data_IF_633261022391
#
_entry.id   IF_633261022391
#
_cell.length_a   1.000
_cell.length_b   1.000
_cell.length_c   1.000
_cell.angle_alpha   90.00
_cell.angle_beta   90.00
_cell.angle_gamma   90.00
#
_symmetry.space_group_name_H-M   'P 1'
#
loop_
_entity.id
_entity.type
_entity.pdbx_description
1 polymer ?
#
# COMPACT_ATOMS: atom_id res chain seq x y z
N UNK A 1 -35.79 22.13 -2.74
CA UNK A 1 -35.23 21.57 -1.87
C UNK A 1 -33.58 21.08 -1.80
N UNK A 2 -32.58 21.64 -1.85
CA UNK A 2 -31.25 21.38 -1.87
C UNK A 2 -30.82 20.05 -1.10
N UNK A 3 -30.49 18.98 -2.33
CA UNK A 3 -30.21 17.70 -1.68
C UNK A 3 -28.92 17.92 -0.88
N UNK A 4 -29.53 17.74 0.54
CA UNK A 4 -27.99 18.09 1.39
C UNK A 4 -27.40 16.48 1.86
N UNK A 5 -27.82 15.89 0.48
CA UNK A 5 -26.51 14.29 0.85
C UNK A 5 -25.19 14.39 0.57
N UNK A 6 -24.31 13.86 1.38
CA UNK A 6 -23.02 13.88 1.29
C UNK A 6 -22.64 13.34 0.43
N UNK A 7 -21.49 14.08 -0.38
CA UNK A 7 -20.75 13.55 -1.23
C UNK A 7 -19.53 12.34 -0.72
N UNK A 8 -19.31 11.12 -1.43
CA UNK A 8 -18.17 10.51 -0.76
C UNK A 8 -17.33 10.49 -2.56
N UNK A 9 -16.03 10.78 -2.79
CA UNK A 9 -15.07 10.48 -3.90
C UNK A 9 -14.25 9.07 -3.36
N UNK A 10 -14.61 8.18 -4.72
CA UNK A 10 -14.06 6.89 -4.80
C UNK A 10 -12.69 6.96 -5.53
N UNK A 11 -11.78 6.49 -5.16
CA UNK A 11 -10.69 6.36 -6.64
C UNK A 11 -10.54 5.11 -6.71
N UNK A 12 -10.52 5.10 -7.79
CA UNK A 12 -10.31 3.71 -8.83
C UNK A 12 -11.98 3.19 -9.00
N UNK A 13 -11.87 2.06 -10.01
CA UNK A 13 -13.24 1.39 -10.65
C UNK A 13 -13.19 -0.20 -10.76
N UNK A 14 -12.33 -0.83 -10.15
CA UNK A 14 -12.48 -2.18 -10.56
C UNK A 14 -13.29 -2.96 -9.45
N UNK A 15 -13.62 -4.41 -9.24
CA UNK A 15 -14.80 -4.86 -9.40
C UNK A 15 -14.91 -4.77 -7.99
N UNK A 16 -13.99 -4.86 -6.62
CA UNK A 16 -14.08 -4.86 -5.59
C UNK A 16 -14.25 -3.55 -4.97
N UNK A 17 -14.70 -2.44 -5.80
CA UNK A 17 -15.35 -1.64 -5.01
C UNK A 17 -16.78 -1.65 -5.20
N UNK A 18 -17.43 -2.41 -5.43
CA UNK A 18 -18.68 -2.82 -6.29
C UNK A 18 -19.33 -2.80 -4.54
N UNK A 19 -18.81 -3.58 -3.59
CA UNK A 19 -19.43 -3.52 -2.13
C UNK A 19 -19.79 -2.34 -1.45
N UNK A 20 -18.41 -1.86 -1.74
CA UNK A 20 -18.06 -0.50 -0.97
C UNK A 20 -19.07 1.11 -1.17
N UNK A 21 -19.10 1.05 -2.43
CA UNK A 21 -20.41 1.85 -3.08
C UNK A 21 -21.81 1.51 -2.40
N UNK A 22 -22.07 -0.08 -2.70
CA UNK A 22 -23.51 -0.16 -2.28
C UNK A 22 -23.72 0.26 -0.41
N UNK A 23 -22.60 -0.41 0.13
CA UNK A 23 -22.23 0.41 1.46
C UNK A 23 -22.67 1.80 1.87
N UNK A 24 -21.62 2.62 0.82
CA UNK A 24 -22.01 4.39 1.03
C UNK A 24 -23.43 4.34 0.46
N UNK A 25 -23.84 3.93 -0.54
CA UNK A 25 -25.33 4.46 -0.91
C UNK A 25 -26.72 3.90 0.33
N UNK A 26 -26.29 2.47 1.30
CA UNK A 26 -27.01 2.27 2.00
C UNK A 26 -26.78 3.69 3.37
N UNK A 27 -25.47 4.08 3.54
CA UNK A 27 -25.95 4.77 4.53
C UNK A 27 -25.93 6.23 4.18
N UNK A 28 -26.32 6.24 2.73
CA UNK A 28 -27.23 7.47 2.17
C UNK A 28 -25.89 8.35 1.44
N UNK A 29 -24.89 8.58 1.34
CA UNK A 29 -24.02 8.78 0.78
C UNK A 29 -24.48 8.89 -1.18
N UNK A 30 -24.01 10.27 -1.91
CA UNK A 30 -23.83 10.18 -3.39
C UNK A 30 -22.67 10.03 -3.28
N UNK A 31 -22.40 8.76 -3.91
CA UNK A 31 -21.21 8.65 -4.75
C UNK A 31 -20.40 8.22 -5.83
N UNK A 32 -18.96 9.38 -5.68
CA UNK A 32 -18.46 9.51 -7.20
C UNK A 32 -17.57 8.95 -7.55
N UNK A 33 -17.22 8.15 -8.26
CA UNK A 33 -16.08 7.71 -8.87
C UNK A 33 -14.96 8.22 -10.12
N UNK A 34 -13.56 8.11 -9.73
CA UNK A 34 -12.63 8.50 -10.70
C UNK A 34 -11.76 7.65 -10.36
N UNK A 35 -11.30 7.38 -12.05
CA UNK A 35 -10.58 6.67 -12.61
C UNK A 35 -10.15 6.97 -14.04
N UNK A 36 -8.87 6.92 -14.53
CA UNK A 36 -8.49 7.19 -16.08
C UNK A 36 -8.86 6.57 -16.83
N UNK A 37 -9.92 4.52 -16.46
CA UNK A 37 -9.95 3.79 -16.98
C UNK A 37 -11.58 3.93 -17.13
N UNK A 38 -12.29 4.65 -17.90
CA UNK A 38 -13.82 4.67 -18.12
C UNK A 38 -14.97 3.62 -18.03
N UNK A 39 -14.24 2.51 -18.78
CA UNK A 39 -14.93 0.83 -18.92
C UNK A 39 -15.06 -0.01 -17.59
N UNK A 40 -14.41 0.41 -16.25
CA UNK A 40 -14.18 0.27 -15.11
C UNK A 40 -15.81 -0.50 -14.41
N UNK A 41 -16.13 -1.72 -14.17
CA UNK A 41 -17.10 -1.86 -13.90
C UNK A 41 -17.96 -1.33 -12.28
N UNK A 42 -17.10 -0.96 -12.31
CA UNK A 42 -17.48 -0.22 -10.58
C UNK A 42 -18.37 1.02 -11.07
N UNK A 43 -17.77 2.11 -12.23
CA UNK A 43 -18.18 3.20 -12.50
C UNK A 43 -20.11 3.49 -13.15
N UNK A 44 -20.21 2.19 -12.85
CA UNK A 44 -22.13 1.46 -13.10
C UNK A 44 -22.60 1.65 -11.82
N UNK A 45 -22.32 1.21 -10.50
CA UNK A 45 -22.81 1.42 -9.76
C UNK A 45 -22.57 3.12 -8.75
N UNK A 46 -22.22 3.59 -9.12
CA UNK A 46 -22.01 5.11 -8.25
C UNK A 46 -23.01 5.83 -9.37
N UNK A 47 -23.11 7.48 -8.65
CA UNK A 47 -23.86 8.28 -8.74
C UNK A 47 -23.03 9.00 -10.27
N UNK A 48 -22.00 9.24 -9.81
CA UNK A 48 -21.13 9.96 -10.59
C UNK A 48 -20.03 9.61 -11.22
N UNK A 49 -19.44 9.63 -12.31
CA UNK A 49 -18.02 9.51 -12.57
C UNK A 49 -17.21 10.26 -13.76
N UNK A 50 -15.73 10.23 -13.21
CA UNK A 50 -15.35 11.51 -13.60
C UNK A 50 -13.20 10.94 -13.95
N UNK A 51 -13.24 11.05 -15.60
CA UNK A 51 -12.47 10.64 -16.26
C UNK A 51 -10.89 11.23 -15.79
N UNK A 52 -10.38 10.83 -14.57
CA UNK A 52 -9.27 11.49 -14.39
C UNK A 52 -7.98 10.56 -13.46
N UNK A 53 -6.94 10.48 -14.09
CA UNK A 53 -5.44 9.63 -13.04
C UNK A 53 -6.04 9.58 -11.48
N UNK A 54 -6.18 8.91 -10.94
CA UNK A 54 -6.51 8.50 -9.37
C UNK A 54 -4.53 9.23 -8.89
N UNK A 55 -3.68 8.96 -9.97
CA UNK A 55 -2.43 9.49 -9.46
C UNK A 55 -2.21 10.28 -9.63
N UNK A 56 -2.78 11.29 -10.26
CA UNK A 56 -2.43 12.87 -10.42
C UNK A 56 -3.49 14.05 -9.23
N UNK A 57 -2.73 13.76 -8.85
CA UNK A 57 -2.77 14.41 -6.86
C UNK A 57 -3.36 15.89 -6.91
N UNK A 58 -3.02 16.37 -8.20
CA UNK A 58 -3.61 17.78 -8.24
C UNK A 58 -4.92 18.00 -9.06
N UNK A 59 -5.28 17.35 -9.93
CA UNK A 59 -6.35 17.25 -10.96
C UNK A 59 -7.32 16.56 -9.78
N UNK A 60 -7.02 15.37 -9.11
CA UNK A 60 -8.32 14.66 -7.81
C UNK A 60 -8.42 15.88 -7.01
N UNK A 61 -7.58 16.77 -6.48
CA UNK A 61 -7.84 18.32 -5.56
C UNK A 61 -8.83 19.10 -6.27
N UNK A 62 -8.63 19.62 -7.72
CA UNK A 62 -9.58 20.45 -8.01
C UNK A 62 -11.14 19.86 -7.98
N UNK A 63 -10.73 18.79 -8.40
CA UNK A 63 -12.04 17.75 -9.00
C UNK A 63 -12.98 17.58 -7.28
N UNK A 64 -12.57 17.63 -6.45
CA UNK A 64 -12.68 17.14 -5.03
C UNK A 64 -13.44 18.66 -4.38
N UNK A 65 -12.34 19.86 -4.48
CA UNK A 65 -12.91 21.44 -4.51
C UNK A 65 -14.41 21.86 -5.41
N UNK A 66 -14.46 21.37 -6.43
CA UNK A 66 -15.68 21.89 -7.50
C UNK A 66 -16.70 20.77 -7.23
N UNK A 67 -16.79 19.40 -6.29
CA UNK A 67 -17.75 18.49 -6.32
C UNK A 67 -17.77 19.08 -4.79
N UNK A 68 -17.52 19.91 -4.04
CA UNK A 68 -17.53 20.09 -2.61
C UNK A 68 -17.77 18.82 -2.03
N UNK A 69 -16.83 18.24 -2.18
CA UNK A 69 -17.25 16.71 -1.47
C UNK A 69 -16.60 16.33 0.03
N UNK A 70 -17.85 15.22 0.72
CA UNK A 70 -17.31 15.52 2.53
C UNK A 70 -16.58 14.51 2.43
N UNK A 71 -15.70 13.56 1.53
CA UNK A 71 -14.96 12.37 2.22
C UNK A 71 -14.02 11.94 0.80
N UNK A 72 -12.94 11.26 1.03
CA UNK A 72 -12.57 10.58 -0.17
C UNK A 72 -12.20 9.14 0.55
N UNK A 73 -11.57 8.33 -0.72
CA UNK A 73 -11.16 7.18 0.03
C UNK A 73 -10.54 6.32 -1.05
N UNK A 74 -9.38 5.64 -1.41
CA UNK A 74 -8.79 4.80 -1.81
C UNK A 74 -9.19 2.87 -1.38
N UNK A 75 -10.05 2.64 -1.94
CA UNK A 75 -10.16 1.21 -1.12
C UNK A 75 -9.30 0.16 -2.02
N UNK A 76 -8.24 -0.63 -1.68
CA UNK A 76 -7.95 -1.77 -2.52
C UNK A 76 -7.52 -1.01 -3.44
N UNK A 77 -6.64 0.14 -3.49
CA UNK A 77 -6.18 0.55 -4.93
C UNK A 77 -5.13 1.63 -4.30
N UNK A 78 -4.02 0.44 -4.58
CA UNK A 78 -2.82 1.08 -3.51
C UNK A 78 -2.11 2.52 -4.34
N UNK A 79 -2.30 2.89 -5.88
CA UNK A 79 -1.89 4.05 -6.32
C UNK A 79 -2.47 5.12 -6.07
N UNK A 80 -3.62 5.09 -5.48
CA UNK A 80 -4.87 6.13 -5.37
C UNK A 80 -4.51 6.79 -3.55
N UNK A 81 -3.87 5.65 -2.97
CA UNK A 81 -4.23 5.72 -1.26
C UNK A 81 -3.27 7.13 -1.09
N UNK A 82 -2.21 7.81 -1.23
CA UNK A 82 -1.14 8.34 -1.57
C UNK A 82 -2.37 9.67 -1.62
N UNK A 83 -2.92 9.60 -2.96
CA UNK A 83 -3.78 11.22 -3.53
C UNK A 83 -4.63 11.12 -2.45
N UNK A 84 -5.55 10.22 -2.01
CA UNK A 84 -6.53 10.28 -0.93
C UNK A 84 -6.46 11.13 -0.19
N UNK A 85 -5.05 10.68 0.63
CA UNK A 85 -4.14 11.56 1.65
C UNK A 85 -4.53 12.78 1.41
N UNK A 86 -3.38 13.33 0.41
CA UNK A 86 -3.32 14.48 -0.23
C UNK A 86 -4.16 15.48 -0.22
N UNK A 87 -5.54 14.96 -0.46
CA UNK A 87 -6.85 15.19 -1.14
C UNK A 87 -7.28 15.92 0.78
N UNK A 88 -7.50 14.72 1.81
CA UNK A 88 -7.68 14.63 2.91
C UNK A 88 -7.13 16.01 3.72
N UNK A 89 -5.78 16.06 3.80
CA UNK A 89 -4.71 16.86 3.95
C UNK A 89 -4.96 17.82 3.67
N UNK A 90 -5.17 18.66 2.78
CA UNK A 90 -5.57 20.04 1.62
C UNK A 90 -6.52 20.75 1.83
N UNK A 91 -7.38 19.70 2.28
CA UNK A 91 -8.89 20.14 2.28
C UNK A 91 -9.65 19.99 4.22
N UNK A 92 -9.04 19.79 4.82
CA UNK A 92 -9.44 19.31 6.34
C UNK A 92 -10.46 18.53 6.53
N UNK A 93 -11.02 17.31 5.54
CA UNK A 93 -11.12 16.46 5.68
C UNK A 93 -10.63 15.16 6.63
N UNK A 94 -11.15 14.38 6.69
CA UNK A 94 -11.01 13.03 8.06
C UNK A 94 -10.59 12.23 7.22
N UNK A 95 -9.08 11.44 7.57
CA UNK A 95 -8.30 11.20 6.89
C UNK A 95 -7.15 10.96 7.74
N UNK A 96 -6.20 9.99 7.07
CA UNK A 96 -4.80 9.40 7.68
C UNK A 96 -4.05 10.90 7.18
N UNK A 97 -2.80 11.26 7.97
CA UNK A 97 -1.86 11.98 7.79
C UNK A 97 -0.98 11.64 6.57
N UNK A 98 -1.05 12.83 5.56
CA UNK A 98 -0.19 12.53 4.25
C UNK A 98 1.08 11.95 4.50
N UNK A 99 2.20 12.83 4.99
CA UNK A 99 2.88 11.89 5.58
C UNK A 99 3.21 10.37 6.02
N UNK A 100 2.87 10.03 7.16
CA UNK A 100 2.51 8.98 7.45
C UNK A 100 1.91 7.71 6.20
N UNK A 101 1.02 8.22 5.54
CA UNK A 101 0.46 7.12 4.34
C UNK A 101 1.82 7.31 3.27
N UNK A 102 2.62 8.40 3.03
CA UNK A 102 3.97 8.64 2.62
C UNK A 102 5.05 7.40 3.00
N UNK A 103 5.23 7.51 4.14
CA UNK A 103 5.80 6.81 4.94
C UNK A 103 5.64 4.87 4.46
N UNK A 104 4.36 5.08 4.38
CA UNK A 104 3.77 3.22 4.04
C UNK A 104 4.36 3.23 2.78
N UNK A 105 3.48 4.16 1.73
CA UNK A 105 3.20 3.29 0.34
C UNK A 105 5.22 3.38 -0.24
N UNK A 106 6.31 4.13 0.72
CA UNK A 106 7.54 4.09 0.14
C UNK A 106 8.44 3.04 0.95
N UNK A 107 8.90 1.97 0.29
CA UNK A 107 9.75 1.48 0.97
C UNK A 107 10.68 1.28 1.54
N UNK A 108 11.61 2.59 0.81
CA UNK A 108 12.85 3.00 1.71
C UNK A 108 12.11 3.59 2.73
N UNK A 109 11.33 4.59 2.76
CA UNK A 109 10.76 5.69 3.96
C UNK A 109 10.44 4.35 5.03
N UNK A 110 9.63 3.64 4.50
CA UNK A 110 9.07 2.69 5.67
C UNK A 110 9.96 1.50 6.06
N UNK A 111 11.08 1.28 5.92
CA UNK A 111 12.44 0.74 6.60
C UNK A 111 13.01 1.31 7.55
N UNK A 112 13.50 2.57 7.59
CA UNK A 112 13.89 3.73 8.05
C UNK A 112 13.39 4.23 8.94
N UNK A 113 12.13 4.63 8.49
CA UNK A 113 11.24 4.56 9.67
C UNK A 113 10.95 3.14 10.66
N UNK A 114 11.01 2.18 10.66
CA UNK A 114 10.92 1.12 10.96
C UNK A 114 12.50 0.82 11.85
N UNK A 115 13.34 1.24 11.07
CA UNK A 115 14.66 0.82 11.92
C UNK A 115 15.13 1.70 12.95
N UNK A 116 14.82 3.17 13.03
CA UNK A 116 14.39 4.32 13.54
C UNK A 116 13.50 4.33 14.81
N UNK A 117 12.60 3.68 14.98
CA UNK A 117 11.73 3.02 15.98
C UNK A 117 12.15 1.89 16.54
N UNK A 118 12.85 1.41 16.33
CA UNK A 118 13.01 -0.06 17.12
C UNK A 118 12.69 -1.41 16.93
N UNK A 119 11.56 -1.44 15.32
CA UNK A 119 11.17 -2.43 14.90
C UNK A 119 12.17 -3.86 14.14
N UNK A 120 11.96 -4.67 14.36
CA UNK A 120 12.75 -5.36 13.57
C UNK A 120 12.84 -5.25 12.03
N UNK A 121 13.64 -5.01 11.07
CA UNK A 121 13.21 -4.86 10.05
C UNK A 121 15.25 -5.63 9.49
N UNK A 122 15.11 -5.77 8.28
CA UNK A 122 16.33 -6.26 7.54
C UNK A 122 17.42 -5.16 7.42
N UNK A 123 18.34 -5.44 6.94
CA UNK A 123 19.12 -4.39 6.88
C UNK A 123 18.41 -3.76 5.22
N UNK A 124 18.67 -2.24 5.11
CA UNK A 124 17.80 -2.00 4.11
C UNK A 124 18.72 -0.25 3.52
N UNK A 125 18.98 -0.32 2.44
CA UNK A 125 19.06 0.95 1.78
C UNK A 125 18.17 1.26 0.25
N UNK A 126 17.42 2.30 0.27
CA UNK A 126 17.08 2.83 -0.88
C UNK A 126 18.09 3.77 -1.57
N UNK A 127 17.91 3.44 -3.09
CA UNK A 127 19.14 4.18 -3.89
C UNK A 127 18.61 5.27 -4.96
N UNK A 128 19.51 5.98 -5.26
CA UNK A 128 18.76 6.76 -6.64
C UNK A 128 19.49 6.62 -7.85
N UNK A 129 20.70 5.70 -7.69
CA UNK A 129 21.65 5.27 -8.98
C UNK A 129 22.09 3.76 -8.76
N UNK A 130 22.24 3.61 -9.63
CA UNK A 130 23.00 2.35 -9.53
C UNK A 130 24.65 2.32 -8.88
N UNK A 131 25.34 3.72 -9.46
CA UNK A 131 26.30 3.71 -8.32
C UNK A 131 26.03 3.67 -7.27
N UNK A 132 25.54 4.37 -6.71
CA UNK A 132 25.42 4.82 -4.94
C UNK A 132 25.31 3.19 -4.66
N UNK A 133 24.59 2.35 -5.19
CA UNK A 133 24.62 0.78 -5.06
C UNK A 133 25.25 -0.02 -4.82
N UNK A 134 26.04 0.18 -6.26
CA UNK A 134 27.69 -0.84 -5.66
C UNK A 134 28.47 -0.43 -5.49
N UNK A 135 28.59 1.12 -5.18
CA UNK A 135 29.80 1.32 -3.51
C UNK A 135 29.21 1.30 -2.68
N UNK A 136 28.11 0.53 -2.08
CA UNK A 136 27.65 0.46 -0.85
C UNK A 136 27.48 -1.08 -0.48
N UNK A 137 27.21 -2.14 -1.91
CA UNK A 137 26.69 -3.31 -1.93
C UNK A 137 27.62 -4.61 -0.67
N UNK A 138 29.27 -4.12 -0.68
CA UNK A 138 30.02 -4.89 0.48
C UNK A 138 29.12 -4.66 1.81
N UNK A 139 28.72 -3.90 1.89
CA UNK A 139 27.93 -3.81 3.32
C UNK A 139 26.50 -4.40 4.15
N UNK A 140 26.33 -5.10 2.69
CA UNK A 140 24.78 -6.12 2.96
C UNK A 140 25.41 -7.58 3.00
N UNK A 141 24.77 -8.01 4.08
CA UNK A 141 24.93 -9.47 4.12
C UNK A 141 23.70 -10.43 3.06
N UNK A 142 24.68 -11.10 1.84
CA UNK A 142 24.12 -12.11 1.08
C UNK A 142 23.19 -13.23 1.49
N UNK A 143 22.14 -13.90 0.98
CA UNK A 143 21.74 -12.95 -0.52
C UNK A 143 21.06 -11.85 -0.26
N UNK A 144 20.85 -10.98 -1.15
CA UNK A 144 19.77 -9.48 -1.05
C UNK A 144 18.35 -9.73 -1.87
N UNK A 145 18.02 -8.52 -1.46
CA UNK A 145 16.67 -8.25 -2.38
C UNK A 145 16.65 -7.09 -2.98
N UNK A 146 16.32 -6.95 -4.34
CA UNK A 146 16.57 -5.25 -4.91
C UNK A 146 15.06 -5.27 -5.33
N UNK A 147 14.60 -4.33 -5.20
CA UNK A 147 12.79 -3.84 -5.81
C UNK A 147 12.72 -2.51 -5.96
N UNK A 148 11.82 -1.78 -6.41
CA UNK A 148 11.44 -0.74 -6.63
C UNK A 148 10.54 0.17 -5.01
N UNK A 149 10.66 0.85 -4.97
CA UNK A 149 10.39 1.70 -3.72
C UNK A 149 8.82 1.59 -3.64
N UNK A 150 8.28 1.79 -5.02
CA UNK A 150 6.99 2.40 -5.03
C UNK A 150 5.81 1.35 -5.98
N UNK A 151 6.34 0.13 -5.98
CA UNK A 151 5.48 -0.71 -6.54
C UNK A 151 4.38 -1.65 -6.17
N UNK A 152 3.64 -2.79 -6.40
CA UNK A 152 2.64 -3.47 -6.02
C UNK A 152 3.05 -4.66 -6.70
N UNK A 153 2.41 -6.05 -6.44
CA UNK A 153 2.21 -6.64 -6.47
C UNK A 153 3.49 -7.64 -7.24
N UNK A 154 4.49 -7.30 -6.16
CA UNK A 154 5.50 -7.81 -6.13
C UNK A 154 6.74 -7.78 -7.81
N UNK A 155 5.79 -6.82 -8.67
CA UNK A 155 6.49 -6.24 -9.94
C UNK A 155 8.31 -5.59 -9.88
N UNK A 156 9.25 -6.08 -10.79
CA UNK A 156 10.46 -5.36 -10.30
C UNK A 156 11.00 -6.34 -9.07
N UNK A 157 10.76 -7.15 -8.21
CA UNK A 157 11.62 -7.64 -7.36
C UNK A 157 12.85 -8.79 -7.74
N UNK A 158 13.74 -8.60 -7.06
CA UNK A 158 14.29 -9.81 -7.65
C UNK A 158 15.48 -10.15 -6.61
N UNK A 159 15.88 -11.11 -5.96
CA UNK A 159 16.45 -12.09 -5.01
C UNK A 159 17.40 -12.38 -5.80
N UNK A 160 18.73 -11.81 -5.41
CA UNK A 160 20.16 -12.02 -5.80
C UNK A 160 20.94 -12.71 -5.04
N UNK A 161 22.01 -13.64 -5.64
CA UNK A 161 23.30 -14.52 -4.50
C UNK A 161 24.57 -14.05 -5.07
N UNK A 162 24.72 -13.29 -6.06
CA UNK A 162 25.37 -12.73 -6.86
C UNK A 162 25.79 -11.72 -7.01
N UNK A 163 27.28 -10.54 -7.06
CA UNK A 163 27.26 -9.23 -7.30
C UNK A 163 26.98 -9.29 -8.67
N UNK A 164 27.14 -9.93 -9.63
CA UNK A 164 27.57 -9.58 -11.00
C UNK A 164 25.69 -9.98 -11.74
N UNK A 165 24.74 -10.01 -10.86
CA UNK A 165 23.74 -10.58 -11.10
C UNK A 165 22.78 -8.72 -10.71
N UNK A 166 23.39 -7.90 -9.79
CA UNK A 166 23.00 -6.58 -9.09
C UNK A 166 22.92 -5.80 -10.32
N UNK A 167 23.34 -5.30 -11.11
CA UNK A 167 22.55 -4.30 -12.33
C UNK A 167 21.73 -4.67 -12.94
N UNK A 168 21.32 -5.99 -13.19
CA UNK A 168 20.45 -6.34 -14.00
C UNK A 168 19.52 -6.51 -12.89
N UNK A 169 18.82 -6.88 -11.98
CA UNK A 169 18.53 -6.58 -10.86
C UNK A 169 17.61 -5.41 -10.38
N UNK A 170 18.48 -4.02 -10.52
CA UNK A 170 18.70 -2.73 -10.58
C UNK A 170 17.65 -2.71 -11.72
N UNK A 171 18.31 -2.39 -12.96
CA UNK A 171 17.94 -2.24 -14.44
C UNK A 171 15.96 -2.89 -14.09
N UNK A 172 15.83 -3.77 -13.53
CA UNK A 172 14.34 -4.48 -13.95
C UNK A 172 13.42 -3.55 -12.90
N UNK A 173 14.43 -3.46 -11.34
CA UNK A 173 13.71 -2.63 -10.51
C UNK A 173 13.08 -1.21 -10.77
N UNK A 174 14.02 -0.44 -11.15
CA UNK A 174 13.76 0.66 -11.77
C UNK A 174 12.92 1.02 -13.29
N UNK A 175 12.55 -0.17 -13.96
CA UNK A 175 11.78 -0.10 -14.77
C UNK A 175 10.78 -0.56 -14.28
N UNK A 176 10.26 -1.05 -13.72
CA UNK A 176 8.76 -1.12 -12.59
C UNK A 176 8.66 0.20 -11.55
N UNK A 177 9.61 1.01 -11.11
CA UNK A 177 9.39 2.43 -10.02
C UNK A 177 8.81 3.37 -10.79
N UNK A 178 7.69 4.00 -10.34
CA UNK A 178 7.51 5.22 -10.34
C UNK A 178 8.04 6.48 -10.07
N UNK A 179 8.89 6.55 -9.05
CA UNK A 179 9.78 7.45 -8.62
C UNK A 179 11.17 7.06 -9.45
N UNK A 180 11.43 6.43 -10.18
CA UNK A 180 12.98 5.36 -10.40
C UNK A 180 13.72 5.49 -9.40
N UNK A 181 13.11 5.10 -8.50
CA UNK A 181 14.24 4.86 -7.30
C UNK A 181 13.72 2.82 -7.10
N UNK A 182 14.87 2.63 -6.15
CA UNK A 182 15.01 1.34 -5.67
C UNK A 182 15.77 0.96 -4.46
N UNK A 183 15.10 -0.19 -3.89
CA UNK A 183 15.65 -0.46 -2.32
C UNK A 183 16.59 -1.53 -2.40
N UNK A 184 17.59 -2.05 -1.85
CA UNK A 184 18.42 -3.05 -1.68
C UNK A 184 17.98 -3.50 -0.09
N UNK A 185 17.58 -4.92 0.37
CA UNK A 185 17.14 -5.45 1.60
C UNK A 185 18.18 -6.23 1.71
N UNK A 186 19.09 -7.10 2.66
CA UNK A 186 19.07 -8.36 3.50
C UNK A 186 18.36 -9.07 3.16
N UNK A 187 18.43 -10.59 2.45
CA UNK A 187 17.08 -11.49 2.27
C UNK A 187 17.12 -12.02 3.51
N UNK A 188 15.56 -12.30 4.17
CA UNK A 188 15.16 -13.01 5.42
C UNK A 188 14.83 -14.14 5.15
N UNK A 189 15.45 -15.76 5.45
CA UNK A 189 15.35 -16.77 5.45
C UNK A 189 13.48 -16.88 5.93
N UNK A 190 12.78 -17.68 4.80
CA UNK A 190 11.47 -18.22 5.68
C UNK A 190 11.32 -19.27 6.81
N UNK A 191 11.10 -18.56 7.72
CA UNK A 191 10.33 -20.43 8.18
C UNK A 191 8.86 -20.42 8.52
N UNK A 192 8.80 -21.80 7.83
CA UNK A 192 7.23 -21.72 7.73
C UNK A 192 6.44 -21.01 6.82
N UNK A 193 5.25 -20.53 6.71
CA UNK A 193 4.69 -20.12 5.94
C UNK A 193 5.02 -18.45 6.20
N UNK A 194 4.56 -17.35 4.81
CA UNK A 194 5.00 -15.96 5.07
C UNK A 194 3.25 -15.59 5.75
N UNK A 195 3.04 -15.01 6.41
CA UNK A 195 1.64 -14.07 6.56
C UNK A 195 1.32 -12.93 5.80
N UNK A 196 -0.03 -12.81 5.79
CA UNK A 196 -0.64 -11.69 5.24
C UNK A 196 -1.72 -11.54 6.42
N UNK A 197 -2.34 -9.85 6.86
CA UNK A 197 -3.33 -9.81 7.64
C UNK A 197 -3.87 -8.62 7.07
N UNK A 198 -5.14 -9.15 7.16
CA UNK A 198 -5.94 -7.77 7.22
C UNK A 198 -6.71 -7.14 8.15
N UNK A 199 -6.51 -6.36 8.25
CA UNK A 199 -7.09 -5.00 9.68
C UNK A 199 -7.60 -3.37 9.54
N UNK A 200 -8.28 -3.36 10.57
CA UNK A 200 -9.10 -1.97 10.29
C UNK A 200 -8.74 -1.37 12.02
N UNK A 201 -8.64 -0.34 11.81
CA UNK A 201 -8.40 0.63 13.11
C UNK A 201 -9.67 1.59 12.98
N UNK A 202 -10.28 2.04 14.23
CA UNK A 202 -10.61 3.33 14.52
C UNK A 202 -10.22 3.97 15.67
N UNK A 203 -10.05 5.69 15.00
CA UNK A 203 -9.59 6.49 16.01
C UNK A 203 -8.13 5.77 16.20
N UNK A 204 -7.33 5.57 15.36
CA UNK A 204 -6.03 5.04 15.68
C UNK A 204 -6.07 3.47 16.70
N UNK A 205 -6.93 3.16 16.92
CA UNK A 205 -6.85 1.64 17.89
C UNK A 205 -7.30 0.88 17.02
N UNK A 206 -6.31 -0.31 16.79
CA UNK A 206 -6.46 -1.70 15.86
C UNK A 206 -7.63 -2.17 16.63
N UNK A 207 -8.90 -2.85 15.89
CA UNK A 207 -10.30 -2.90 16.56
C UNK A 207 -10.35 -4.26 15.76
N UNK A 208 -9.72 -4.92 14.40
CA UNK A 208 -9.49 -5.88 13.99
C UNK A 208 -8.90 -6.36 13.31
N UNK A 209 -8.12 -7.86 13.35
CA UNK A 209 -6.93 -8.26 12.52
C UNK A 209 -6.90 -9.75 12.25
N UNK A 210 -6.85 -10.23 10.87
CA UNK A 210 -7.14 -11.58 10.60
C UNK A 210 -5.80 -12.07 9.95
N UNK A 211 -5.08 -13.28 10.62
CA UNK A 211 -3.89 -13.46 9.50
C UNK A 211 -4.17 -14.88 8.72
N UNK A 212 -3.28 -14.45 7.62
CA UNK A 212 -3.52 -15.78 6.42
C UNK A 212 -1.74 -16.03 6.37
N UNK A 213 -2.06 -17.66 6.34
CA UNK A 213 -1.05 -18.18 5.44
C UNK A 213 -0.73 -18.23 4.03
N UNK A 214 0.66 -17.88 3.65
CA UNK A 214 0.48 -17.36 1.89
C UNK A 214 1.30 -18.80 1.58
N UNK A 215 1.25 -19.02 0.11
CA UNK A 215 1.53 -20.09 -0.66
C UNK A 215 1.85 -19.50 -1.82
N UNK A 216 3.53 -19.62 -2.36
CA UNK A 216 3.97 -19.53 -3.65
C UNK A 216 3.85 -20.80 -4.40
N UNK A 217 3.93 -20.52 -5.70
CA UNK A 217 4.68 -21.03 -7.05
C UNK A 217 5.72 -20.91 -7.42
N UNK A 218 6.33 -21.34 -7.13
CA UNK A 218 8.26 -21.26 -7.16
C UNK A 218 8.46 -21.68 -9.54
N UNK A 219 7.35 -22.05 -9.92
CA UNK A 219 7.06 -22.16 -11.04
C UNK A 219 6.65 -21.36 -12.19
N UNK A 220 5.39 -20.49 -10.87
CA UNK A 220 5.32 -19.23 -11.70
C UNK A 220 6.03 -17.96 -12.40
N UNK A 221 5.73 -17.06 -13.24
CA UNK A 221 6.17 -16.33 -14.12
C UNK A 221 6.82 -15.13 -12.67
N UNK A 222 6.40 -14.77 -12.13
CA UNK A 222 6.02 -14.03 -10.76
C UNK A 222 6.32 -15.02 -9.41
N UNK A 223 7.43 -15.99 -8.92
CA UNK A 223 7.44 -16.97 -7.98
C UNK A 223 7.30 -16.08 -6.63
N UNK A 224 7.21 -14.11 -6.23
CA UNK A 224 6.96 -13.67 -5.27
C UNK A 224 5.43 -13.07 -5.09
N UNK A 225 4.81 -13.57 -6.28
CA UNK A 225 3.31 -13.19 -5.80
C UNK A 225 2.37 -14.48 -5.12
N UNK A 226 1.88 -14.35 -4.17
CA UNK A 226 0.78 -15.57 -3.49
C UNK A 226 0.17 -16.17 -4.43
N UNK A 227 0.08 -17.43 -4.81
CA UNK A 227 -0.83 -18.26 -5.50
C UNK A 227 -2.00 -18.67 -4.56
N UNK A 228 -1.92 -18.70 -3.14
CA UNK A 228 -3.45 -18.94 -2.60
C UNK A 228 -3.02 -18.73 -1.15
N UNK A 229 -4.17 -18.48 -0.21
CA UNK A 229 -4.28 -17.85 0.90
C UNK A 229 -4.74 -19.36 1.47
N UNK A 230 -4.52 -19.36 3.01
CA UNK A 230 -5.65 -20.14 4.06
C UNK A 230 -5.86 -18.76 5.23
N UNK A 231 -7.00 -19.31 5.67
CA UNK A 231 -7.64 -19.28 6.76
C UNK A 231 -7.96 -20.20 8.28
N UNK A 232 -7.75 -19.88 9.35
CA UNK A 232 -7.25 -19.10 10.23
C UNK A 232 -5.09 -19.39 9.42
N UNK A 233 -4.81 -18.31 9.88
CA UNK A 233 -2.99 -18.30 9.77
C UNK A 233 -2.29 -19.95 10.96
N UNK A 234 -1.74 -20.38 9.96
CA UNK A 234 -1.20 -21.66 11.24
C UNK A 234 0.03 -20.83 12.39
N UNK A 235 0.40 -19.52 12.14
CA UNK A 235 1.05 -19.15 13.21
C UNK A 235 0.55 -19.24 14.83
N UNK A 236 1.84 -19.35 15.63
CA UNK A 236 1.22 -18.98 17.26
C UNK A 236 1.00 -18.34 17.73
N UNK A 237 -0.29 -18.19 18.30
CA UNK A 237 -1.16 -17.11 19.25
C UNK A 237 -0.23 -16.41 19.72
N UNK A 238 1.27 -16.42 20.42
CA UNK A 238 2.17 -15.90 20.77
C UNK A 238 2.68 -14.74 19.84
N UNK A 239 2.75 -15.22 18.37
CA UNK A 239 3.51 -14.46 17.64
C UNK A 239 2.37 -13.63 16.62
N UNK A 240 1.35 -13.72 16.43
CA UNK A 240 -0.51 -13.17 16.42
C UNK A 240 -0.42 -12.10 17.02
N UNK A 241 -0.20 -12.19 18.51
CA UNK A 241 -0.77 -11.19 19.45
C UNK A 241 0.49 -10.37 19.51
N UNK A 242 1.96 -10.47 19.94
CA UNK A 242 3.36 -9.72 19.34
C UNK A 242 3.12 -9.14 18.12
N UNK A 243 2.58 -9.59 16.97
CA UNK A 243 2.44 -8.49 15.70
C UNK A 243 1.32 -7.81 15.68
N UNK A 244 0.50 -8.12 16.18
CA UNK A 244 -1.02 -7.64 16.42
C UNK A 244 -0.43 -5.96 17.61
N UNK A 245 0.52 -6.19 18.02
CA UNK A 245 1.19 -5.20 19.50
C UNK A 245 1.85 -4.38 18.80
N UNK A 246 2.67 -4.71 17.71
CA UNK A 246 3.69 -3.84 16.96
C UNK A 246 3.14 -2.82 15.86
N UNK A 247 1.89 -4.12 15.00
CA UNK A 247 0.81 -2.93 14.41
C UNK A 247 0.36 -2.18 15.13
N UNK A 248 -0.27 -2.03 16.29
CA UNK A 248 -0.57 -1.35 17.13
C UNK A 248 0.33 0.09 17.20
N UNK A 249 1.32 -0.61 17.75
CA UNK A 249 2.83 1.04 17.76
C UNK A 249 2.77 1.29 16.62
N UNK A 250 2.95 0.66 15.48
CA UNK A 250 3.08 1.37 14.11
C UNK A 250 2.26 2.15 13.75
N UNK A 251 0.76 1.80 14.52
CA UNK A 251 -0.30 3.17 13.71
C UNK A 251 0.01 3.91 14.81
N UNK A 252 0.09 3.99 16.00
CA UNK A 252 0.19 5.32 17.03
C UNK A 252 1.68 6.14 16.70
N UNK A 253 2.60 5.35 16.44
CA UNK A 253 3.93 6.42 16.01
C UNK A 253 3.62 7.16 14.42
N UNK A 254 2.62 6.71 13.47
CA UNK A 254 2.14 7.19 12.35
C UNK A 254 1.28 8.13 12.22
N UNK A 255 0.56 8.39 13.71
CA UNK A 255 -0.47 8.85 13.94
C UNK A 255 -1.64 8.68 12.77
N UNK A 256 -1.64 7.43 12.67
CA UNK A 256 -2.68 6.88 11.80
C UNK A 256 -4.54 6.67 12.42
N UNK A 257 -5.55 6.86 11.95
CA UNK A 257 -6.75 7.21 12.19
C UNK A 257 -7.86 5.96 11.98
N UNK A 258 -8.78 6.10 11.46
CA UNK A 258 -9.40 5.21 11.15
C UNK A 258 -9.19 4.89 10.05
N UNK A 259 -9.08 3.20 9.43
CA UNK A 259 -8.54 2.76 8.22
C UNK A 259 -8.33 1.69 8.26
N UNK A 260 -8.02 1.14 6.67
CA UNK A 260 -8.35 -0.23 6.47
C UNK A 260 -6.81 -0.71 5.94
N UNK A 261 -6.36 -1.50 6.37
CA UNK A 261 -4.67 -2.27 6.27
C UNK A 261 -4.40 -3.69 5.71
N UNK A 262 -3.41 -3.76 5.13
CA UNK A 262 -3.14 -4.88 4.59
C UNK A 262 -1.82 -5.05 4.68
N UNK A 263 -1.04 -5.86 5.64
CA UNK A 263 0.63 -5.85 6.27
C UNK A 263 1.04 -7.81 5.57
N UNK A 264 1.86 -7.48 5.15
CA UNK A 264 2.51 -8.48 4.56
C UNK A 264 4.29 -8.59 4.93
#
# INVERSE_FOLDING_TARGET
MANNQKKILMLGGLRYLIPVIQAAHELGYYVITCDYLPHNVAHKYADEYHNISITDKNAVLELAKELKINGIMSFAVDPGVLTAAYVCDKLGLPGNPYTSVQILQNKALFRSFLEKNGFNTPKSRGYNSIEEALSDIESFQWPIIVKPVDSAGSKGVSRIDKTTDLEKAITYALKNSFSHRFIVEEFIEQQGYSSDSDAFSINGELKFISFSDQYFDNKATNPYTPSAYSWPSSMLDRNREFLSSEIQRLLQLLHMNTSIYNTQ
#
